data_IF_929188172715
#
_entry.id   IF_929188172715
#
_cell.length_a   1.000
_cell.length_b   1.000
_cell.length_c   1.000
_cell.angle_alpha   90.00
_cell.angle_beta   90.00
_cell.angle_gamma   90.00
#
_symmetry.space_group_name_H-M   'P 1'
#
loop_
_entity.id
_entity.type
_entity.pdbx_description
1 polymer ?
#
# COMPACT_ATOMS: atom_id res chain seq x y z
N UNK A 1 -16.72 -48.22 12.95
CA UNK A 1 -16.08 -46.32 12.58
C UNK A 1 -15.32 -46.07 13.69
N UNK A 2 -14.26 -46.39 14.26
CA UNK A 2 -13.29 -45.37 15.36
C UNK A 2 -13.29 -44.09 15.14
N UNK A 3 -14.18 -43.22 16.11
CA UNK A 3 -14.17 -42.38 15.99
C UNK A 3 -12.37 -41.68 16.35
N UNK A 4 -12.45 -40.91 15.12
CA UNK A 4 -10.92 -39.93 15.23
C UNK A 4 -10.71 -39.09 16.49
N UNK A 5 -9.47 -39.57 17.14
CA UNK A 5 -9.22 -38.85 18.63
C UNK A 5 -9.57 -37.30 18.06
N UNK A 6 -9.37 -35.99 18.74
CA UNK A 6 -9.67 -35.08 18.10
C UNK A 6 -7.88 -34.50 18.70
N UNK A 7 -7.52 -33.84 17.41
CA UNK A 7 -6.40 -33.40 17.28
C UNK A 7 -6.35 -32.06 18.29
N UNK A 8 -5.56 -32.55 19.71
CA UNK A 8 -5.58 -31.22 20.33
C UNK A 8 -4.77 -29.76 19.99
N UNK A 9 -4.76 -29.52 18.71
CA UNK A 9 -3.61 -28.72 18.22
C UNK A 9 -4.75 -28.43 16.97
N UNK A 10 -6.10 -28.58 16.93
CA UNK A 10 -6.91 -28.57 15.76
C UNK A 10 -7.31 -27.01 15.75
N UNK A 11 -7.24 -26.33 14.83
CA UNK A 11 -8.31 -24.83 14.29
C UNK A 11 -9.37 -24.80 15.86
N UNK A 12 -10.04 -23.91 16.20
CA UNK A 12 -10.37 -23.04 16.97
C UNK A 12 -11.82 -23.12 16.46
N UNK A 13 -12.70 -23.03 16.86
CA UNK A 13 -14.07 -22.77 16.02
C UNK A 13 -13.93 -20.90 15.95
N UNK A 14 -13.33 -20.16 16.39
CA UNK A 14 -13.41 -18.85 15.81
C UNK A 14 -12.63 -18.83 14.32
N UNK A 15 -11.81 -19.70 13.84
CA UNK A 15 -10.47 -19.51 13.11
C UNK A 15 -11.86 -19.99 11.76
N UNK A 16 -12.93 -21.33 11.58
CA UNK A 16 -13.76 -21.42 10.99
C UNK A 16 -14.67 -20.52 10.29
N UNK A 17 -14.61 -19.14 10.56
CA UNK A 17 -15.41 -18.08 9.83
C UNK A 17 -14.24 -17.14 9.35
N UNK A 18 -13.46 -17.45 9.54
CA UNK A 18 -11.96 -16.69 9.07
C UNK A 18 -12.42 -16.27 7.82
N UNK A 19 -12.20 -15.48 7.14
CA UNK A 19 -12.32 -15.41 5.39
C UNK A 19 -10.87 -14.56 4.91
N UNK A 20 -9.54 -15.28 5.50
CA UNK A 20 -8.28 -14.55 5.27
C UNK A 20 -7.40 -15.14 3.97
N UNK A 21 -8.49 -16.44 4.29
CA UNK A 21 -7.43 -16.83 3.01
C UNK A 21 -8.95 -17.20 1.51
N UNK A 22 -9.93 -16.65 1.87
CA UNK A 22 -10.94 -16.21 0.76
C UNK A 22 -11.99 -14.97 1.09
N UNK A 23 -11.17 -14.03 0.26
CA UNK A 23 -12.01 -12.98 0.30
C UNK A 23 -12.12 -12.35 -0.85
N UNK A 24 -12.77 -11.04 -0.85
CA UNK A 24 -13.27 -10.14 -2.18
C UNK A 24 -12.35 -8.78 -2.14
N UNK A 25 -11.56 -8.23 -3.23
CA UNK A 25 -11.44 -6.74 -3.20
C UNK A 25 -12.44 -5.57 -3.98
N UNK A 26 -12.89 -5.18 -3.34
CA UNK A 26 -13.85 -3.69 -3.92
C UNK A 26 -12.73 -2.61 -4.31
N UNK A 27 -12.43 -2.48 -4.87
CA UNK A 27 -11.48 -1.47 -5.61
C UNK A 27 -12.45 -0.14 -5.79
N UNK A 28 -12.07 0.98 -5.04
CA UNK A 28 -13.41 2.07 -5.01
C UNK A 28 -11.69 3.04 -5.56
N UNK A 29 -10.71 3.05 -5.99
CA UNK A 29 -10.38 4.23 -6.80
C UNK A 29 -10.70 4.94 -7.05
N UNK A 30 -11.91 4.59 -7.81
CA UNK A 30 -13.17 5.85 -8.94
C UNK A 30 -14.08 5.84 -8.36
N UNK A 31 -14.45 5.91 -6.50
CA UNK A 31 -15.73 6.54 -6.29
C UNK A 31 -15.00 7.39 -4.83
N UNK A 32 -14.27 6.88 -3.76
CA UNK A 32 -13.15 6.92 -2.79
C UNK A 32 -12.08 7.76 -2.93
N UNK A 33 -11.73 7.42 -4.43
CA UNK A 33 -10.29 8.01 -4.82
C UNK A 33 -10.71 9.60 -5.19
N UNK A 34 -11.76 9.77 -5.78
CA UNK A 34 -12.15 10.93 -6.72
C UNK A 34 -12.68 12.01 -5.29
N UNK A 35 -12.69 11.98 -4.39
CA UNK A 35 -12.76 12.59 -3.00
C UNK A 35 -11.10 13.59 -1.87
N UNK A 36 -9.98 12.15 -3.31
CA UNK A 36 -9.08 13.32 -2.76
C UNK A 36 -8.67 14.24 -3.64
N UNK A 37 -8.34 15.04 -2.30
CA UNK A 37 -7.96 16.69 -2.76
C UNK A 37 -7.09 16.74 -4.19
N UNK A 38 -6.25 16.47 -4.93
CA UNK A 38 -6.12 16.58 -6.43
C UNK A 38 -6.48 15.25 -7.54
N UNK A 39 -7.77 14.79 -7.26
CA UNK A 39 -8.30 13.79 -8.20
C UNK A 39 -8.96 14.27 -9.06
N UNK A 40 -9.07 14.55 -10.38
CA UNK A 40 -9.49 14.96 -11.24
C UNK A 40 -9.46 13.94 -12.53
N UNK A 41 -9.87 12.88 -12.52
CA UNK A 41 -10.21 11.96 -13.48
C UNK A 41 -11.36 12.09 -14.55
N UNK A 42 -10.59 12.43 -15.89
CA UNK A 42 -11.31 12.66 -17.16
C UNK A 42 -11.88 11.02 -17.22
N UNK A 43 -13.02 10.59 -18.48
CA UNK A 43 -13.48 9.65 -18.88
C UNK A 43 -12.05 8.19 -19.56
N UNK A 44 -11.49 9.33 -19.78
CA UNK A 44 -9.88 8.16 -20.60
C UNK A 44 -9.18 7.73 -19.27
N UNK A 45 -9.22 8.55 -18.64
CA UNK A 45 -8.42 8.14 -17.36
C UNK A 45 -8.88 6.92 -16.92
N UNK A 46 -10.58 7.43 -16.22
CA UNK A 46 -11.23 5.78 -15.38
C UNK A 46 -11.45 5.22 -16.51
N UNK A 47 -11.37 4.79 -17.40
CA UNK A 47 -11.35 3.91 -18.13
C UNK A 47 -9.90 2.89 -18.40
N UNK A 48 -9.02 3.86 -18.35
CA UNK A 48 -7.43 3.34 -17.88
C UNK A 48 -7.52 2.84 -16.73
N UNK A 49 -7.58 3.36 -15.88
CA UNK A 49 -7.44 2.99 -13.98
C UNK A 49 -8.58 1.62 -14.04
N UNK A 50 -9.56 1.63 -14.46
CA UNK A 50 -10.87 0.35 -14.39
C UNK A 50 -10.23 -0.91 -15.26
N UNK A 51 -9.85 -0.46 -16.52
CA UNK A 51 -9.17 -1.82 -17.08
C UNK A 51 -7.77 -2.35 -15.99
N UNK A 52 -7.16 -1.58 -15.71
CA UNK A 52 -5.45 -2.11 -14.95
C UNK A 52 -6.16 -2.64 -13.70
N UNK A 53 -7.26 -2.29 -13.00
CA UNK A 53 -7.88 -2.76 -11.95
C UNK A 53 -8.39 -4.15 -12.42
N UNK A 54 -9.06 -4.06 -13.91
CA UNK A 54 -9.74 -5.68 -13.76
C UNK A 54 -8.26 -6.73 -14.20
N UNK A 55 -7.50 -6.13 -14.92
CA UNK A 55 -6.17 -7.32 -15.62
C UNK A 55 -5.42 -7.14 -14.24
N UNK A 56 -5.04 -6.59 -13.22
CA UNK A 56 -5.17 -6.65 -11.78
C UNK A 56 -5.78 -7.92 -10.82
N UNK A 57 -7.05 -8.19 -11.23
CA UNK A 57 -7.57 -9.26 -10.92
C UNK A 57 -8.79 -8.72 -9.58
N UNK A 58 -9.22 -7.74 -9.10
CA UNK A 58 -9.90 -7.51 -8.28
C UNK A 58 -11.14 -8.15 -8.82
N UNK A 59 -12.31 -8.32 -7.38
CA UNK A 59 -13.28 -8.77 -7.91
C UNK A 59 -14.55 -7.35 -8.14
N UNK A 60 -14.53 -6.52 -7.43
CA UNK A 60 -15.13 -5.53 -8.10
C UNK A 60 -14.33 -4.34 -7.82
N UNK A 61 -15.14 -3.46 -8.67
CA UNK A 61 -14.59 -1.44 -9.01
C UNK A 61 -15.55 -0.60 -8.68
N UNK A 62 -15.41 0.18 -7.52
CA UNK A 62 -16.57 0.75 -7.31
C UNK A 62 -16.13 2.30 -8.19
N UNK A 63 -17.84 3.02 -8.58
CA UNK A 63 -17.78 3.97 -9.52
C UNK A 63 -18.64 4.82 -8.47
N UNK A 64 -18.05 6.71 -8.59
CA UNK A 64 -18.74 7.73 -8.10
C UNK A 64 -20.56 7.45 -8.77
N UNK A 65 -21.05 8.18 -8.14
CA UNK A 65 -23.11 7.74 -7.81
C UNK A 65 -22.70 8.06 -9.41
N UNK A 66 -23.72 8.35 -10.37
CA UNK A 66 -24.22 8.40 -11.79
C UNK A 66 -25.11 9.43 -11.72
N UNK A 67 -25.80 9.99 -10.35
CA UNK A 67 -26.47 10.93 -9.99
C UNK A 67 -25.33 12.47 -9.67
N UNK A 68 -24.54 12.23 -8.93
CA UNK A 68 -23.44 12.88 -8.71
C UNK A 68 -22.94 14.00 -9.77
N UNK A 69 -22.78 14.12 -11.21
CA UNK A 69 -22.87 14.74 -12.15
C UNK A 69 -23.31 14.25 -13.47
N UNK A 70 -23.82 14.55 -14.48
CA UNK A 70 -24.08 13.95 -15.63
C UNK A 70 -22.90 13.65 -16.83
N UNK A 71 -21.72 14.02 -16.18
CA UNK A 71 -20.51 13.08 -16.45
C UNK A 71 -20.25 12.22 -15.51
N UNK A 72 -20.51 12.00 -14.12
CA UNK A 72 -20.58 10.77 -13.66
C UNK A 72 -21.48 10.13 -13.94
N UNK A 73 -22.49 10.25 -14.74
CA UNK A 73 -23.59 8.76 -15.35
C UNK A 73 -22.61 8.46 -16.42
N UNK A 74 -22.07 9.49 -17.50
CA UNK A 74 -21.53 9.13 -18.96
C UNK A 74 -20.63 8.25 -18.37
N UNK A 75 -19.45 8.10 -17.50
CA UNK A 75 -18.31 7.63 -17.04
C UNK A 75 -18.67 6.08 -16.90
N UNK A 76 -19.67 6.29 -15.81
CA UNK A 76 -20.47 5.03 -15.26
C UNK A 76 -20.86 4.13 -16.53
N UNK A 77 -21.59 4.66 -17.45
CA UNK A 77 -22.52 3.99 -18.41
C UNK A 77 -21.11 3.43 -19.31
N UNK A 78 -19.83 4.13 -19.39
CA UNK A 78 -18.82 3.90 -20.04
C UNK A 78 -18.26 2.83 -20.12
N UNK A 79 -17.90 2.55 -18.67
CA UNK A 79 -16.78 1.42 -18.21
C UNK A 79 -17.94 0.40 -17.83
N UNK A 80 -19.09 0.04 -17.83
CA UNK A 80 -20.05 -0.52 -17.77
C UNK A 80 -19.95 -1.53 -19.25
N UNK A 81 -19.87 -0.75 -20.18
CA UNK A 81 -19.86 -1.13 -21.45
C UNK A 81 -18.29 -1.89 -21.99
N UNK A 82 -17.48 -1.81 -21.52
CA UNK A 82 -16.22 -2.26 -21.16
C UNK A 82 -16.19 -4.10 -21.35
N UNK A 83 -16.87 -4.72 -20.75
CA UNK A 83 -16.81 -6.13 -20.72
C UNK A 83 -15.75 -6.63 -20.14
N UNK A 84 -15.29 -5.58 -18.89
CA UNK A 84 -14.55 -6.13 -17.78
C UNK A 84 -15.41 -7.73 -17.09
N UNK A 85 -14.31 -8.23 -16.01
CA UNK A 85 -14.68 -9.52 -15.72
C UNK A 85 -15.13 -8.89 -14.26
N UNK A 86 -13.97 -7.80 -13.75
CA UNK A 86 -14.89 -7.50 -11.89
C UNK A 86 -16.45 -6.83 -12.01
N UNK A 87 -17.28 -7.44 -11.56
CA UNK A 87 -17.95 -5.88 -11.31
C UNK A 87 -18.04 -4.99 -10.89
N UNK A 88 -18.96 -4.09 -11.77
CA UNK A 88 -19.01 -2.89 -11.74
C UNK A 88 -20.11 -2.48 -10.27
N UNK A 89 -19.75 -1.31 -9.23
CA UNK A 89 -20.56 -1.05 -8.82
C UNK A 89 -20.78 0.19 -8.36
N UNK A 90 -21.83 0.77 -8.21
CA UNK A 90 -21.75 2.59 -7.50
C UNK A 90 -22.85 2.22 -6.58
N UNK A 91 -21.98 3.75 -6.09
CA UNK A 91 -22.47 4.10 -4.52
C UNK A 91 -23.89 4.94 -4.90
N UNK A 92 -24.77 4.59 -4.08
CA UNK A 92 -25.62 5.92 -4.02
C UNK A 92 -26.65 6.03 -2.74
N UNK A 93 -27.65 7.35 -2.92
CA UNK A 93 -28.34 7.18 -1.43
C UNK A 93 -29.31 6.37 -1.60
N UNK A 94 -29.96 6.42 -0.53
CA UNK A 94 -31.43 5.77 -0.09
C UNK A 94 -32.69 6.11 -0.67
N UNK A 95 -32.29 7.03 -2.11
CA UNK A 95 -33.76 7.20 -3.07
C UNK A 95 -33.98 6.63 -4.10
N UNK A 96 -35.14 6.37 -4.60
CA UNK A 96 -36.11 5.95 -5.93
C UNK A 96 -34.71 6.29 -7.11
N UNK A 97 -35.35 7.76 -7.08
CA UNK A 97 -34.92 8.06 -8.43
C UNK A 97 -33.14 7.66 -8.83
N UNK A 98 -32.42 8.07 -7.33
CA UNK A 98 -30.84 7.31 -7.28
C UNK A 98 -30.98 6.06 -7.90
N UNK A 99 -31.43 5.57 -7.56
CA UNK A 99 -31.33 3.82 -7.24
C UNK A 99 -31.64 3.29 -9.47
N UNK A 100 -33.31 4.09 -9.69
CA UNK A 100 -33.17 4.05 -11.12
C UNK A 100 -32.26 4.55 -12.07
N UNK A 101 -31.55 5.74 -11.50
CA UNK A 101 -30.49 5.99 -12.58
C UNK A 101 -29.02 5.25 -12.92
N UNK A 102 -28.78 4.66 -11.72
CA UNK A 102 -27.83 3.27 -11.10
C UNK A 102 -28.34 2.35 -12.22
N UNK A 103 -29.76 1.32 -11.83
CA UNK A 103 -30.18 0.48 -12.52
C UNK A 103 -29.64 0.83 -14.40
N UNK A 104 -30.07 2.19 -14.43
CA UNK A 104 -30.03 2.00 -16.14
C UNK A 104 -28.92 2.58 -16.60
N UNK A 105 -27.67 2.83 -15.52
CA UNK A 105 -26.36 2.61 -16.08
C UNK A 105 -25.61 1.61 -16.62
N UNK A 106 -26.16 0.18 -16.12
CA UNK A 106 -25.59 -1.15 -16.51
C UNK A 106 -24.32 -1.91 -15.52
N UNK A 107 -24.55 -1.11 -14.06
CA UNK A 107 -24.12 -1.82 -13.18
C UNK A 107 -24.24 -3.37 -12.46
N UNK A 108 -23.01 -3.79 -12.08
CA UNK A 108 -23.91 -4.86 -11.79
C UNK A 108 -24.49 -5.19 -10.34
N UNK A 109 -24.13 -4.33 -9.65
CA UNK A 109 -24.33 -3.68 -8.21
C UNK A 109 -24.65 -2.23 -7.62
N UNK A 110 -25.61 -2.15 -6.65
CA UNK A 110 -25.92 -1.21 -6.51
C UNK A 110 -25.40 -0.86 -4.47
N UNK A 111 -25.05 0.01 -4.26
CA UNK A 111 -24.29 0.39 -3.15
C UNK A 111 -25.00 1.59 -2.73
N UNK A 112 -26.34 1.22 -1.52
CA UNK A 112 -26.92 1.95 -1.14
C UNK A 112 -26.42 2.53 0.67
N UNK A 113 -26.09 3.99 1.01
CA UNK A 113 -26.03 4.48 2.35
C UNK A 113 -27.05 4.97 2.93
N UNK A 114 -27.31 4.96 4.16
CA UNK A 114 -27.70 5.32 5.00
C UNK A 114 -27.53 6.05 6.45
N UNK A 115 -27.18 7.45 6.23
CA UNK A 115 -26.48 7.85 8.26
C UNK A 115 -27.70 7.29 9.15
N UNK A 116 -26.76 6.51 10.07
CA UNK A 116 -27.60 5.88 11.31
C UNK A 116 -26.68 6.68 12.40
N UNK A 117 -25.84 6.96 12.26
CA UNK A 117 -25.13 7.68 13.91
C UNK A 117 -25.98 8.83 14.29
N UNK A 118 -26.47 8.60 15.63
CA UNK A 118 -27.05 9.73 16.46
C UNK A 118 -26.92 11.11 15.90
N UNK A 119 -25.08 11.32 15.73
CA UNK A 119 -25.14 12.82 15.44
C UNK A 119 -25.24 12.92 13.93
N UNK A 120 -25.38 11.95 13.02
CA UNK A 120 -25.44 11.91 11.32
C UNK A 120 -27.18 12.22 11.94
N UNK A 121 -28.21 11.45 12.81
CA UNK A 121 -30.22 12.08 13.06
C UNK A 121 -29.75 13.52 13.32
N UNK A 122 -29.48 13.81 14.50
CA UNK A 122 -29.64 15.18 14.54
C UNK A 122 -28.98 16.09 14.09
N UNK A 123 -28.05 15.89 13.09
CA UNK A 123 -27.87 17.41 12.48
C UNK A 123 -27.83 16.81 10.29
N UNK A 124 -28.38 15.87 10.80
CA UNK A 124 -28.65 15.54 8.81
C UNK A 124 -30.48 14.84 8.39
N UNK A 125 -31.05 15.50 9.00
CA UNK A 125 -32.34 15.01 8.73
C UNK A 125 -32.84 13.77 9.94
N UNK A 126 -33.37 14.22 11.08
CA UNK A 126 -34.43 13.88 11.85
C UNK A 126 -35.33 12.75 11.49
N UNK A 127 -35.52 12.01 10.75
CA UNK A 127 -36.39 10.69 10.56
C UNK A 127 -36.23 9.81 10.93
N UNK A 128 -37.69 9.58 11.74
CA UNK A 128 -37.84 7.75 12.75
C UNK A 128 -37.00 6.78 11.65
N UNK A 129 -36.66 6.18 12.78
CA UNK A 129 -36.28 4.76 12.02
C UNK A 129 -37.22 3.66 11.08
N UNK A 130 -38.64 3.81 11.65
CA UNK A 130 -39.35 3.25 10.54
C UNK A 130 -39.27 3.68 9.32
N UNK A 131 -39.57 5.60 8.87
CA UNK A 131 -39.53 5.69 7.93
C UNK A 131 -37.85 5.25 7.01
N UNK A 132 -36.84 5.28 7.81
CA UNK A 132 -35.64 4.77 6.96
C UNK A 132 -35.59 3.68 6.33
N UNK A 133 -35.98 2.54 7.49
CA UNK A 133 -36.45 1.05 7.17
C UNK A 133 -37.72 0.78 5.97
N UNK A 134 -38.77 1.88 6.08
CA UNK A 134 -39.54 1.95 4.62
C UNK A 134 -39.09 2.12 3.65
N UNK A 135 -38.24 3.15 3.55
CA UNK A 135 -37.19 3.54 2.59
C UNK A 135 -36.23 3.03 1.80
N UNK A 136 -35.40 2.21 2.60
CA UNK A 136 -34.59 1.44 2.41
C UNK A 136 -35.56 -0.13 1.63
N UNK A 137 -36.39 -0.44 2.07
CA UNK A 137 -37.68 -1.57 1.09
C UNK A 137 -37.42 -1.59 -0.06
N UNK A 138 -38.21 -0.23 -0.09
CA UNK A 138 -38.72 0.06 -1.34
C UNK A 138 -37.42 -0.04 -2.45
N UNK A 139 -36.33 0.93 -2.31
CA UNK A 139 -35.37 1.03 -2.82
C UNK A 139 -34.84 -0.43 -3.35
N UNK A 140 -34.56 -1.45 -2.30
CA UNK A 140 -33.96 -2.53 -1.82
C UNK A 140 -34.67 -3.66 -3.02
N UNK A 141 -35.84 -3.64 -2.91
CA UNK A 141 -37.13 -4.46 -3.53
C UNK A 141 -36.91 -3.90 -5.20
N UNK A 142 -36.85 -2.55 -5.18
CA UNK A 142 -36.44 -1.94 -6.94
C UNK A 142 -35.35 -2.67 -7.44
N UNK A 143 -34.14 -2.53 -6.66
CA UNK A 143 -32.63 -2.85 -7.26
C UNK A 143 -32.55 -4.92 -7.60
N UNK A 144 -33.09 -4.83 -6.57
CA UNK A 144 -33.61 -6.61 -6.96
C UNK A 144 -34.50 -7.21 -7.56
N UNK A 145 -35.72 -6.37 -8.23
CA UNK A 145 -37.01 -6.61 -9.04
C UNK A 145 -35.86 -6.44 -10.10
N UNK A 146 -34.67 -5.99 -11.04
CA UNK A 146 -33.89 -5.69 -11.87
C UNK A 146 -32.60 -7.07 -11.94
N UNK A 147 -32.51 -7.48 -10.96
CA UNK A 147 -31.31 -8.60 -11.19
C UNK A 147 -30.29 -8.32 -10.90
N UNK A 148 -30.11 -7.05 -9.92
CA UNK A 148 -28.46 -6.31 -9.36
C UNK A 148 -28.76 -6.86 -7.96
N UNK A 149 -26.71 -6.74 -8.06
CA UNK A 149 -26.33 -7.22 -6.63
C UNK A 149 -27.04 -5.81 -6.19
N UNK A 150 -27.88 -5.83 -4.66
CA UNK A 150 -27.60 -4.83 -3.39
C UNK A 150 -27.14 -4.83 -2.00
N UNK A 151 -26.11 -3.82 -2.02
CA UNK A 151 -25.33 -3.52 -0.84
C UNK A 151 -26.41 -2.61 0.60
N UNK A 152 -26.17 -2.69 1.29
CA UNK A 152 -26.78 -1.77 2.35
C UNK A 152 -25.99 -1.54 3.54
N UNK A 153 -25.20 -0.38 3.61
CA UNK A 153 -24.28 0.47 4.32
C UNK A 153 -24.90 1.44 5.25
N UNK A 154 -24.62 1.78 6.08
CA UNK A 154 -24.24 2.34 7.54
C UNK A 154 -23.17 3.30 7.26
N UNK A 155 -23.28 5.02 7.20
CA UNK A 155 -22.30 5.72 7.45
C UNK A 155 -21.78 6.09 9.12
N UNK A 156 -20.98 5.73 8.97
CA UNK A 156 -20.09 6.32 10.52
C UNK A 156 -20.66 5.15 11.88
N UNK A 157 -20.20 3.91 11.02
CA UNK A 157 -21.17 2.98 12.10
C UNK A 157 -20.31 2.66 13.77
N UNK A 158 -18.96 2.91 13.34
CA UNK A 158 -18.28 2.87 14.70
C UNK A 158 -18.66 3.91 16.25
N UNK A 159 -19.21 5.03 15.31
CA UNK A 159 -19.38 5.83 16.17
C UNK A 159 -21.59 5.89 16.96
N UNK A 160 -21.84 5.16 15.86
CA UNK A 160 -23.03 4.61 15.79
C UNK A 160 -23.84 4.09 17.44
N UNK A 161 -25.06 3.74 17.87
CA UNK A 161 -25.87 2.99 18.58
C UNK A 161 -25.53 1.64 18.41
N UNK A 162 -24.40 1.06 19.08
CA UNK A 162 -24.68 -0.58 18.07
C UNK A 162 -25.96 -1.31 18.64
N UNK A 163 -26.83 -1.03 19.15
CA UNK A 163 -28.51 -1.65 19.28
C UNK A 163 -29.06 -1.36 17.87
N UNK A 164 -29.39 -0.30 17.47
CA UNK A 164 -29.80 0.71 16.20
C UNK A 164 -29.08 -0.19 15.32
N UNK A 165 -27.55 -0.46 15.26
CA UNK A 165 -26.78 -0.35 13.93
C UNK A 165 -27.21 -2.09 14.14
N UNK A 166 -27.21 -2.85 14.81
CA UNK A 166 -27.67 -3.86 14.57
C UNK A 166 -28.92 -4.28 14.22
N UNK A 167 -29.44 -3.70 14.56
CA UNK A 167 -31.37 -3.62 14.12
C UNK A 167 -31.71 -3.28 12.81
N UNK A 168 -31.45 -2.63 12.36
CA UNK A 168 -31.20 -1.96 11.17
C UNK A 168 -30.80 -3.59 10.19
N UNK A 169 -29.21 -3.82 10.33
CA UNK A 169 -28.48 -4.83 9.31
C UNK A 169 -29.67 -6.07 9.78
N UNK A 170 -30.38 -6.24 10.81
CA UNK A 170 -31.15 -7.60 10.96
C UNK A 170 -31.98 -7.56 10.09
N UNK A 171 -32.74 -5.80 9.98
CA UNK A 171 -33.73 -5.60 8.84
C UNK A 171 -33.88 -6.18 7.45
N UNK A 172 -32.55 -5.33 7.23
CA UNK A 172 -32.26 -5.58 5.97
C UNK A 172 -31.97 -6.97 5.12
N UNK A 173 -31.14 -8.02 5.86
CA UNK A 173 -31.18 -8.76 6.04
C UNK A 173 -32.04 -10.24 5.87
N UNK A 174 -33.45 -9.22 6.65
CA UNK A 174 -34.33 -10.47 6.17
C UNK A 174 -35.48 -9.62 4.93
N UNK A 175 -34.99 -9.05 4.48
CA UNK A 175 -35.28 -8.76 2.92
C UNK A 175 -34.37 -9.02 1.97
N UNK A 176 -33.44 -9.07 2.22
CA UNK A 176 -32.66 -10.03 1.70
C UNK A 176 -31.71 -9.10 0.78
N UNK A 177 -30.47 -9.00 1.32
CA UNK A 177 -29.66 -7.92 0.50
C UNK A 177 -28.39 -9.21 -0.14
N UNK A 178 -27.85 -8.72 -0.79
CA UNK A 178 -26.44 -9.59 -1.40
C UNK A 178 -25.24 -9.38 0.32
N UNK A 179 -25.30 -8.23 1.08
CA UNK A 179 -24.60 -7.60 1.12
C UNK A 179 -24.79 -6.47 2.31
N UNK A 180 -24.05 -6.32 3.51
CA UNK A 180 -24.60 -5.59 4.07
C UNK A 180 -22.54 -4.41 4.36
N UNK A 181 -22.87 -3.30 4.53
CA UNK A 181 -21.78 -2.55 4.66
C UNK A 181 -21.27 -1.87 5.59
N UNK A 182 -20.07 -2.02 6.52
CA UNK A 182 -19.90 -1.58 8.09
C UNK A 182 -18.62 -0.52 7.45
N UNK A 183 -18.84 1.13 7.88
CA UNK A 183 -17.79 2.28 7.51
C UNK A 183 -17.42 2.59 8.75
N UNK A 184 -15.94 2.42 8.75
CA UNK A 184 -15.26 3.47 9.48
C UNK A 184 -14.61 4.86 9.26
N UNK A 185 -15.82 5.81 8.99
CA UNK A 185 -16.10 6.98 7.92
C UNK A 185 -14.92 8.02 9.07
N UNK A 186 -14.83 7.72 10.03
CA UNK A 186 -13.75 8.69 10.64
C UNK A 186 -12.54 8.58 11.17
N UNK A 187 -11.98 6.88 10.74
CA UNK A 187 -11.15 6.40 10.76
C UNK A 187 -10.40 6.21 12.30
N UNK A 188 -11.13 6.07 13.26
CA UNK A 188 -11.49 6.28 14.92
C UNK A 188 -11.14 4.73 15.71
N UNK A 189 -11.35 4.07 14.68
CA UNK A 189 -11.73 2.47 15.13
C UNK A 189 -10.31 1.64 14.79
N UNK A 190 -10.07 0.85 16.61
CA UNK A 190 -8.89 0.27 16.72
C UNK A 190 -9.40 -1.40 15.95
N UNK A 191 -7.89 -2.19 15.69
CA UNK A 191 -8.69 -3.27 15.09
C UNK A 191 -9.49 -4.64 16.49
N UNK A 192 -9.14 -4.15 17.40
CA UNK A 192 -9.87 -5.29 18.82
C UNK A 192 -11.54 -4.67 18.18
N UNK A 193 -12.02 -4.08 18.40
CA UNK A 193 -13.39 -3.04 18.15
C UNK A 193 -13.67 -3.29 16.60
N UNK A 194 -12.63 -3.49 15.84
CA UNK A 194 -13.50 -3.93 14.56
C UNK A 194 -13.36 -5.29 14.57
N UNK A 195 -13.03 -6.25 15.26
CA UNK A 195 -12.81 -8.08 15.45
C UNK A 195 -14.17 -7.87 15.74
N UNK A 196 -14.68 -7.46 17.37
CA UNK A 196 -15.54 -7.89 17.82
C UNK A 196 -17.20 -7.66 17.43
N UNK A 197 -16.98 -6.76 16.53
CA UNK A 197 -18.27 -5.88 16.15
C UNK A 197 -18.41 -6.74 14.75
N UNK A 198 -17.65 -7.03 13.74
CA UNK A 198 -18.08 -7.82 12.73
C UNK A 198 -18.40 -9.28 12.94
N UNK A 199 -17.64 -9.85 14.10
CA UNK A 199 -18.02 -11.29 14.89
C UNK A 199 -19.40 -11.16 15.30
N UNK A 200 -19.84 -9.95 15.65
CA UNK A 200 -21.49 -9.66 16.23
C UNK A 200 -22.28 -9.26 15.16
N UNK A 201 -21.54 -9.05 14.39
CA UNK A 201 -22.36 -8.58 13.25
C UNK A 201 -22.68 -10.15 12.70
N UNK A 202 -21.59 -10.66 11.69
CA UNK A 202 -21.95 -12.08 11.05
C UNK A 202 -22.94 -13.26 11.99
N UNK A 203 -22.88 -12.81 13.50
CA UNK A 203 -23.80 -13.95 13.85
C UNK A 203 -25.35 -13.39 13.52
N UNK A 204 -25.37 -12.27 12.93
CA UNK A 204 -26.52 -11.37 13.40
C UNK A 204 -27.60 -11.63 11.98
N UNK A 205 -26.51 -11.25 10.60
CA UNK A 205 -26.96 -11.68 9.05
C UNK A 205 -26.35 -12.53 8.79
N UNK A 206 -27.00 -13.40 8.02
CA UNK A 206 -26.54 -14.69 7.04
C UNK A 206 -26.23 -14.09 5.34
N UNK A 207 -26.02 -12.86 4.86
CA UNK A 207 -25.91 -12.20 3.72
C UNK A 207 -23.80 -11.88 3.96
N UNK A 208 -23.32 -11.70 3.46
CA UNK A 208 -21.89 -11.06 3.08
C UNK A 208 -21.60 -9.93 3.79
N UNK A 209 -20.46 -9.51 4.25
CA UNK A 209 -20.44 -9.01 5.01
C UNK A 209 -18.88 -7.64 3.87
N UNK A 210 -19.41 -6.80 4.21
CA UNK A 210 -18.70 -5.72 3.21
C UNK A 210 -17.59 -4.37 4.12
N UNK A 211 -16.63 -3.97 4.27
CA UNK A 211 -15.92 -3.41 5.34
C UNK A 211 -15.13 -2.04 4.75
N UNK A 212 -14.71 -1.23 4.79
CA UNK A 212 -14.64 -0.02 4.79
C UNK A 212 -13.87 1.14 5.53
N UNK A 213 -12.39 1.37 5.65
CA UNK A 213 -11.94 2.10 6.67
C UNK A 213 -10.85 2.91 6.59
N UNK A 214 -10.94 4.29 7.14
CA UNK A 214 -10.36 5.56 6.44
C UNK A 214 -9.21 4.97 7.39
N UNK A 215 -8.03 5.87 7.13
CA UNK A 215 -6.81 5.87 7.89
C UNK A 215 -6.35 6.59 8.54
N UNK A 216 -6.76 7.72 9.68
CA UNK A 216 -6.43 9.30 10.04
C UNK A 216 -5.98 8.34 11.10
N UNK A 217 -5.45 7.12 11.61
CA UNK A 217 -5.04 6.81 13.23
C UNK A 217 -3.98 5.41 12.05
N UNK A 218 -3.62 5.14 11.13
CA UNK A 218 -3.33 4.52 10.63
C UNK A 218 -3.54 3.27 10.82
N UNK A 219 -4.71 2.54 11.24
CA UNK A 219 -5.00 1.27 11.44
C UNK A 219 -6.04 0.69 9.95
N UNK A 220 -6.16 1.11 9.12
CA UNK A 220 -7.05 1.15 8.02
C UNK A 220 -6.77 -0.53 7.18
N UNK A 221 -5.27 -0.65 7.36
CA UNK A 221 -4.69 -2.23 6.97
C UNK A 221 -5.12 -3.21 7.99
N UNK A 222 -4.98 -2.74 9.52
CA UNK A 222 -4.97 -3.89 10.33
C UNK A 222 -6.50 -4.29 11.16
N UNK A 223 -7.34 -2.80 10.45
CA UNK A 223 -8.87 -3.09 10.53
C UNK A 223 -9.34 -4.39 9.41
N UNK A 224 -9.20 -3.75 8.51
CA UNK A 224 -9.16 -4.58 7.28
C UNK A 224 -8.87 -6.02 7.49
N UNK A 225 -8.01 -6.83 8.09
CA UNK A 225 -7.22 -7.52 8.26
C UNK A 225 -8.06 -8.31 9.32
N UNK A 226 -8.19 -7.19 10.59
CA UNK A 226 -9.18 -8.07 11.82
C UNK A 226 -10.79 -8.48 11.18
N UNK A 227 -10.64 -7.28 10.39
CA UNK A 227 -12.54 -7.92 9.84
C UNK A 227 -12.62 -9.08 9.13
N UNK A 228 -12.09 -9.35 8.10
CA UNK A 228 -11.33 -10.55 7.64
C UNK A 228 -11.63 -11.91 8.73
N UNK A 229 -10.72 -11.51 9.53
CA UNK A 229 -10.78 -12.93 11.15
C UNK A 229 -12.29 -12.66 11.36
N UNK A 230 -12.91 -11.31 11.54
CA UNK A 230 -14.08 -11.46 12.20
C UNK A 230 -15.26 -12.41 11.45
N UNK A 231 -14.60 -12.16 10.25
CA UNK A 231 -15.81 -13.03 9.24
C UNK A 231 -16.61 -11.88 7.89
N UNK A 232 -16.08 -10.88 7.89
CA UNK A 232 -16.06 -10.02 6.74
C UNK A 232 -15.68 -11.25 5.63
N UNK A 233 -16.25 -10.70 4.21
CA UNK A 233 -15.86 -11.23 2.54
C UNK A 233 -15.06 -9.86 1.67
N UNK A 234 -15.38 -9.19 2.06
CA UNK A 234 -15.47 -7.96 0.94
C UNK A 234 -14.42 -7.14 1.76
N UNK A 235 -13.38 -6.26 1.24
CA UNK A 235 -12.59 -4.73 1.54
C UNK A 235 -12.66 -4.24 1.10
N UNK A 236 -12.81 -2.99 1.12
CA UNK A 236 -12.95 -1.59 0.42
C UNK A 236 -11.15 -1.24 0.05
N UNK A 237 -10.59 -1.25 -1.50
CA UNK A 237 -9.28 -0.97 -1.14
C UNK A 237 -9.58 0.37 -1.95
N UNK A 238 -8.14 1.05 -1.82
CA UNK A 238 -8.23 2.32 -2.99
C UNK A 238 -6.74 2.10 -3.34
N UNK A 239 -6.16 1.97 -4.45
CA UNK A 239 -4.77 2.71 -5.34
C UNK A 239 -3.75 3.45 -4.21
N UNK A 240 -3.37 3.26 -3.95
CA UNK A 240 -2.49 3.80 -2.50
C UNK A 240 -3.04 4.18 -1.92
N UNK A 241 -3.54 3.73 -1.47
CA UNK A 241 -4.57 4.52 -0.06
C UNK A 241 -5.59 5.66 -0.91
N UNK A 242 -5.46 6.21 -1.78
CA UNK A 242 -6.25 7.33 -2.12
C UNK A 242 -8.10 7.61 -1.46
N UNK A 243 -8.08 8.67 -1.14
CA UNK A 243 -9.48 8.98 -0.62
C UNK A 243 -9.48 9.94 -0.16
N UNK A 244 -10.61 10.60 0.86
CA UNK A 244 -10.86 11.64 1.79
C UNK A 244 -9.98 11.76 2.89
N UNK A 245 -9.20 12.88 2.75
CA UNK A 245 -8.62 13.31 3.97
C UNK A 245 -6.91 12.31 3.78
N UNK A 246 -6.66 11.62 4.55
CA UNK A 246 -5.52 10.66 4.30
C UNK A 246 -5.81 8.98 3.86
N UNK A 247 -7.40 9.01 3.26
CA UNK A 247 -7.89 7.55 2.70
C UNK A 247 -7.70 7.02 3.32
N UNK A 248 -8.20 5.82 2.35
CA UNK A 248 -8.32 4.79 2.80
C UNK A 248 -7.13 3.35 3.11
N UNK A 249 -7.77 2.08 3.79
CA UNK A 249 -6.87 0.67 3.15
C UNK A 249 -6.15 0.77 1.77
N UNK A 250 -5.22 0.97 1.73
CA UNK A 250 -4.20 0.80 0.56
C UNK A 250 -4.11 -0.46 -0.41
N UNK A 251 -4.82 -0.42 -1.69
CA UNK A 251 -4.65 -1.87 -2.39
C UNK A 251 -3.05 -2.49 -2.20
N UNK A 252 -2.19 -2.20 -2.32
CA UNK A 252 -0.75 -2.33 -1.87
C UNK A 252 -0.77 -2.88 -0.94
N UNK A 253 -1.11 -2.26 0.42
CA UNK A 253 -0.67 -2.06 1.60
C UNK A 253 -1.36 -3.76 2.23
N UNK A 254 -2.59 -3.76 1.79
CA UNK A 254 -3.35 -4.95 2.04
C UNK A 254 -2.51 -6.40 1.17
N UNK A 255 -2.26 -6.10 0.15
CA UNK A 255 -1.92 -6.79 -0.65
C UNK A 255 -0.64 -7.94 0.11
N UNK A 256 0.32 -6.59 0.19
CA UNK A 256 1.59 -7.20 1.46
C UNK A 256 1.01 -7.66 2.92
N UNK A 257 0.05 -7.53 3.21
CA UNK A 257 -0.37 -8.06 4.61
C UNK A 257 -0.63 -9.22 4.00
N UNK A 258 -1.90 -9.61 3.00
CA UNK A 258 -2.45 -10.96 2.50
C UNK A 258 -1.24 -12.14 2.13
N UNK A 259 -0.51 -11.35 1.27
CA UNK A 259 0.23 -12.59 1.02
C UNK A 259 1.27 -13.18 1.77
N UNK A 260 1.43 -12.58 3.30
CA UNK A 260 2.16 -13.30 3.90
C UNK A 260 1.15 -14.42 5.16
N UNK A 261 -0.13 -13.56 4.87
CA UNK A 261 -1.51 -14.79 5.74
C UNK A 261 -1.79 -15.76 4.66
N UNK A 262 -1.87 -16.03 3.56
CA UNK A 262 -2.90 -16.79 2.79
C UNK A 262 -1.75 -16.73 1.27
N UNK A 263 -0.52 -16.78 0.97
CA UNK A 263 0.51 -16.57 0.01
C UNK A 263 -0.58 -17.84 -1.15
N UNK A 264 -0.66 -18.89 -0.91
CA UNK A 264 -1.01 -19.69 -2.00
C UNK A 264 -2.59 -18.93 -2.64
N UNK A 265 -3.47 -18.73 -1.96
CA UNK A 265 -4.71 -17.86 -2.36
C UNK A 265 -4.16 -16.68 -3.15
N UNK A 266 -3.57 -15.78 -2.42
CA UNK A 266 -3.64 -14.36 -3.07
C UNK A 266 -2.01 -14.54 -4.51
N UNK A 267 -1.81 -15.32 -4.49
CA UNK A 267 -0.63 -15.56 -5.75
C UNK A 267 -1.79 -16.58 -6.92
N UNK A 268 -2.87 -16.67 -6.53
CA UNK A 268 -3.48 -17.79 -7.13
C UNK A 268 -4.51 -17.12 -8.05
N UNK A 269 -5.21 -16.10 -7.11
CA UNK A 269 -5.83 -14.56 -7.69
C UNK A 269 -5.00 -13.64 -8.20
N UNK A 270 -4.83 -12.63 -8.04
CA UNK A 270 -3.87 -11.73 -8.03
C UNK A 270 -2.69 -11.49 -9.12
N UNK A 271 -2.48 -10.51 -9.64
CA UNK A 271 -1.34 -10.34 -10.77
C UNK A 271 -0.23 -9.02 -9.62
N UNK A 272 0.04 -9.66 -8.63
CA UNK A 272 0.90 -9.16 -8.19
C UNK A 272 2.05 -8.00 -8.32
N UNK A 273 2.77 -8.82 -9.70
CA UNK A 273 4.05 -8.04 -10.54
C UNK A 273 3.48 -7.11 -11.15
N UNK A 274 1.88 -6.17 -11.40
CA UNK A 274 1.30 -5.55 -11.68
C UNK A 274 1.24 -4.17 -10.99
N UNK A 275 1.41 -4.55 -9.72
CA UNK A 275 0.85 -3.26 -8.63
C UNK A 275 1.56 -2.01 -8.56
N UNK A 276 2.92 -2.13 -8.85
CA UNK A 276 3.86 -1.24 -8.90
C UNK A 276 3.37 0.19 -10.50
N UNK A 277 2.43 -0.73 -11.48
CA UNK A 277 2.46 -0.05 -13.01
C UNK A 277 0.77 0.65 -12.26
N UNK A 278 0.23 0.12 -11.82
CA UNK A 278 -0.91 0.61 -11.36
C UNK A 278 -0.81 1.79 -10.53
N UNK A 279 -0.12 1.71 -9.19
CA UNK A 279 0.17 2.87 -8.43
C UNK A 279 1.41 3.89 -9.40
N UNK A 280 1.84 3.74 -9.86
CA UNK A 280 2.27 4.86 -10.99
C UNK A 280 1.24 5.57 -11.90
N UNK A 281 0.33 4.59 -12.48
CA UNK A 281 -0.60 5.20 -13.02
C UNK A 281 -1.76 6.38 -12.59
N UNK A 282 -1.90 5.84 -11.15
CA UNK A 282 -2.54 6.39 -10.28
C UNK A 282 -1.87 7.66 -9.96
N UNK A 283 -0.63 7.45 -9.07
CA UNK A 283 0.07 8.90 -8.55
C UNK A 283 0.08 9.97 -9.91
N UNK A 284 0.45 9.31 -10.78
CA UNK A 284 0.54 10.29 -12.31
C UNK A 284 -0.32 10.89 -12.23
N UNK A 285 -1.92 10.32 -12.63
CA UNK A 285 -3.02 10.90 -12.76
C UNK A 285 -3.61 12.21 -11.51
N UNK A 286 -2.90 11.84 -10.46
CA UNK A 286 -3.22 12.63 -9.00
C UNK A 286 -1.82 13.65 -8.56
N UNK A 287 -1.35 13.49 -9.50
CA UNK A 287 0.28 14.15 -9.69
C UNK A 287 0.70 14.01 -8.24
N UNK A 288 0.78 12.97 -7.51
CA UNK A 288 1.73 12.59 -6.02
C UNK A 288 2.94 11.67 -6.30
N UNK A 289 4.08 11.84 -5.70
CA UNK A 289 5.23 10.77 -5.29
C UNK A 289 4.67 9.54 -4.20
N UNK A 290 5.40 8.44 -5.00
CA UNK A 290 4.98 7.41 -4.29
C UNK A 290 5.74 7.21 -3.13
N UNK A 291 5.14 7.11 -1.99
CA UNK A 291 5.85 7.17 -0.39
C UNK A 291 7.14 6.73 -0.34
N UNK A 292 8.86 7.12 -0.08
CA UNK A 292 9.17 6.15 -0.08
C UNK A 292 9.26 5.07 0.73
N UNK A 293 8.65 4.85 1.73
CA UNK A 293 7.95 3.46 2.64
C UNK A 293 6.91 2.98 2.08
N UNK A 294 6.13 3.29 0.98
CA UNK A 294 5.01 2.23 0.64
C UNK A 294 5.59 1.22 0.76
N UNK A 295 4.27 0.44 1.09
CA UNK A 295 4.56 -0.83 0.91
C UNK A 295 4.92 -1.53 -0.22
N UNK A 296 5.57 -2.23 -0.13
CA UNK A 296 5.66 -3.30 -1.86
C UNK A 296 6.75 -2.06 -2.54
N UNK A 297 5.98 -0.81 -3.51
CA UNK A 297 6.61 -0.10 -4.29
C UNK A 297 7.12 1.09 -3.77
N UNK A 298 7.22 1.21 -2.62
CA UNK A 298 7.71 2.60 -1.74
C UNK A 298 9.47 1.61 -2.00
N UNK A 299 10.50 3.22 -2.31
CA UNK A 299 12.17 2.96 -2.90
C UNK A 299 12.83 2.17 -2.04
N UNK A 300 12.19 2.19 -0.28
CA UNK A 300 12.86 1.69 0.56
C UNK A 300 12.10 0.44 1.07
N UNK A 301 11.45 -0.58 0.30
CA UNK A 301 10.52 -1.33 0.44
C UNK A 301 11.57 -2.84 0.52
N UNK A 302 12.23 -2.98 -0.45
CA UNK A 302 12.88 -3.79 -0.66
C UNK A 302 14.75 -3.54 -0.70
N UNK A 303 14.92 -2.58 0.57
CA UNK A 303 16.41 -2.37 0.75
C UNK A 303 16.51 -2.63 2.24
N UNK A 304 17.93 -3.14 2.30
CA UNK A 304 19.02 -3.60 3.31
C UNK A 304 20.19 -2.57 3.28
N UNK A 305 20.35 -1.85 4.44
CA UNK A 305 21.93 -1.22 5.07
C UNK A 305 22.24 -2.29 5.19
N UNK A 306 23.54 -2.24 4.52
CA UNK A 306 24.32 -2.75 5.06
C UNK A 306 25.36 -2.74 6.02
N UNK A 307 25.70 -4.14 6.44
CA UNK A 307 25.66 -4.25 7.96
C UNK A 307 25.30 -5.59 8.59
N UNK A 308 24.74 -6.26 9.58
CA UNK A 308 24.74 -7.63 10.09
C UNK A 308 23.71 -8.20 9.49
N UNK A 309 22.71 -7.43 9.02
CA UNK A 309 21.73 -7.32 8.25
C UNK A 309 21.53 -8.03 6.81
N UNK A 310 22.56 -6.92 6.44
CA UNK A 310 22.93 -7.35 4.72
C UNK A 310 23.82 -9.07 4.86
N UNK A 311 24.60 -9.32 5.85
CA UNK A 311 25.32 -10.60 6.14
C UNK A 311 24.01 -11.70 6.18
N UNK A 312 22.92 -12.28 7.08
CA UNK A 312 22.07 -12.79 7.18
C UNK A 312 21.27 -12.81 5.91
N UNK A 313 21.00 -11.60 5.00
CA UNK A 313 19.78 -11.52 3.55
C UNK A 313 21.07 -12.84 3.02
N UNK A 314 22.31 -12.06 2.64
CA UNK A 314 23.19 -12.58 1.58
C UNK A 314 23.37 -14.37 1.96
N UNK A 315 23.62 -14.92 3.36
CA UNK A 315 23.52 -16.37 3.78
C UNK A 315 21.70 -16.54 3.40
N UNK A 316 20.66 -16.09 3.96
CA UNK A 316 19.73 -16.52 3.34
C UNK A 316 18.72 -15.50 3.30
N UNK A 317 17.80 -14.99 2.63
CA UNK A 317 17.40 -13.98 2.31
C UNK A 317 15.60 -14.06 3.17
N UNK A 318 15.35 -15.25 3.33
CA UNK A 318 14.13 -15.02 4.34
C UNK A 318 14.22 -14.96 5.52
N UNK A 319 15.69 -14.94 6.09
CA UNK A 319 15.90 -13.89 7.62
C UNK A 319 15.51 -12.31 8.14
N UNK A 320 15.12 -12.04 6.56
CA UNK A 320 14.61 -10.35 7.09
C UNK A 320 13.46 -10.32 5.61
N UNK A 321 13.49 -11.06 4.85
CA UNK A 321 12.45 -10.55 3.82
C UNK A 321 11.02 -11.45 3.75
N UNK A 322 10.01 -11.00 4.55
CA UNK A 322 8.77 -11.79 4.49
C UNK A 322 8.07 -11.47 3.44
N UNK A 323 8.64 -10.46 2.68
CA UNK A 323 7.87 -10.43 1.11
C UNK A 323 9.56 -10.53 0.38
N UNK A 324 8.84 -11.61 -0.67
CA UNK A 324 9.67 -11.98 -1.85
C UNK A 324 9.39 -11.29 -2.78
N UNK A 325 10.45 -10.26 -3.01
CA UNK A 325 10.35 -9.03 -4.32
C UNK A 325 9.95 -9.57 -5.66
N UNK A 326 10.05 -11.13 -5.92
CA UNK A 326 10.15 -11.54 -7.31
C UNK A 326 8.52 -11.60 -7.35
N UNK A 327 7.63 -11.91 -6.37
CA UNK A 327 6.27 -11.86 -6.20
C UNK A 327 5.66 -10.71 -6.86
N UNK A 328 6.09 -9.90 -6.56
CA UNK A 328 5.77 -8.10 -7.20
C UNK A 328 6.62 -7.76 -8.52
N UNK A 329 7.42 -8.99 -9.01
CA UNK A 329 8.10 -8.54 -10.64
C UNK A 329 8.97 -7.29 -9.95
N UNK A 330 9.74 -7.25 -9.17
CA UNK A 330 10.61 -6.52 -7.96
C UNK A 330 12.19 -7.02 -7.97
N UNK A 331 12.98 -6.24 -7.86
CA UNK A 331 14.48 -6.93 -7.69
C UNK A 331 15.19 -6.17 -5.89
N UNK A 332 15.38 -7.41 -5.53
CA UNK A 332 15.76 -6.69 -3.88
C UNK A 332 17.32 -5.54 -4.29
N UNK A 333 17.16 -4.78 -3.28
CA UNK A 333 18.81 -3.72 -3.52
C UNK A 333 19.38 -3.66 -2.17
N UNK A 334 20.56 -4.10 -2.22
CA UNK A 334 21.54 -3.95 -1.26
C UNK A 334 22.16 -2.37 -1.20
N UNK A 335 21.66 -1.43 -0.17
CA UNK A 335 22.32 -0.29 -0.33
C UNK A 335 23.74 -0.24 0.43
N UNK A 336 24.40 0.28 -1.34
CA UNK A 336 26.32 -0.18 -0.82
C UNK A 336 26.57 1.33 -0.55
N UNK A 337 25.81 2.18 -0.48
CA UNK A 337 26.25 3.48 -0.78
C UNK A 337 26.66 4.56 0.39
N UNK A 338 26.83 3.81 1.42
CA UNK A 338 26.96 4.70 3.04
C UNK A 338 27.79 4.78 3.44
N UNK A 339 28.07 5.18 4.74
CA UNK A 339 29.53 4.84 5.82
C UNK A 339 29.04 3.51 6.28
N UNK A 340 27.73 3.31 6.57
CA UNK A 340 27.60 1.92 7.29
C UNK A 340 27.88 0.62 6.61
N UNK A 341 28.22 0.90 5.11
CA UNK A 341 28.88 -0.27 4.10
C UNK A 341 29.65 -1.62 4.71
N UNK A 342 29.22 -2.60 5.18
CA UNK A 342 29.94 -3.55 5.71
C UNK A 342 30.98 -3.91 4.42
N UNK A 343 32.46 -4.56 5.03
CA UNK A 343 33.11 -5.13 4.00
C UNK A 343 32.12 -6.44 2.57
N UNK A 344 31.18 -7.44 3.52
CA UNK A 344 31.13 -8.27 2.68
C UNK A 344 30.10 -8.11 1.75
N UNK A 345 29.66 -6.52 2.34
CA UNK A 345 29.02 -5.89 0.89
C UNK A 345 29.76 -5.37 -0.26
N UNK A 346 30.76 -4.97 -0.09
CA UNK A 346 31.48 -4.59 -0.81
C UNK A 346 32.35 -6.16 -1.67
N UNK A 347 32.24 -6.99 -1.05
CA UNK A 347 32.87 -8.42 -1.40
C UNK A 347 31.92 -9.24 -2.56
N UNK A 348 30.56 -9.13 -2.03
CA UNK A 348 29.80 -9.55 -3.03
C UNK A 348 29.51 -8.55 -4.05
N UNK A 349 29.83 -6.89 -3.91
CA UNK A 349 29.60 -6.50 -5.23
C UNK A 349 31.25 -6.62 -6.39
N UNK A 350 31.88 -6.91 -6.14
CA UNK A 350 33.34 -7.28 -5.95
C UNK A 350 33.15 -8.76 -7.31
N UNK A 351 32.84 -9.97 -6.47
CA UNK A 351 32.36 -10.42 -7.23
C UNK A 351 31.47 -10.62 -8.01
N UNK A 352 30.62 -9.78 -8.25
CA UNK A 352 29.46 -9.50 -9.06
C UNK A 352 30.04 -8.99 -10.42
N UNK A 353 31.12 -8.20 -10.07
CA UNK A 353 32.08 -7.40 -11.09
C UNK A 353 32.90 -7.52 -12.04
N UNK A 354 33.14 -9.60 -11.23
CA UNK A 354 34.09 -10.36 -11.67
C UNK A 354 35.24 -9.64 -11.42
N UNK A 355 35.81 -9.05 -10.13
CA UNK A 355 37.15 -8.10 -10.11
C UNK A 355 38.06 -8.91 -8.75
N UNK A 356 39.27 -9.41 -9.29
CA UNK A 356 39.95 -10.53 -8.64
C UNK A 356 40.69 -9.57 -7.23
N UNK A 357 39.99 -9.29 -6.48
CA UNK A 357 40.82 -8.41 -5.26
C UNK A 357 40.66 -9.36 -3.62
N UNK A 358 41.87 -9.76 -3.09
CA UNK A 358 42.07 -10.29 -1.73
C UNK A 358 41.08 -9.53 -1.08
N UNK A 359 41.41 -10.24 0.03
CA UNK A 359 39.68 -9.43 1.63
C UNK A 359 40.64 -8.74 1.99
N UNK A 360 42.00 -8.09 2.06
CA UNK A 360 42.28 -7.13 2.69
C UNK A 360 42.52 -5.61 1.50
N UNK A 361 42.86 -6.10 0.30
CA UNK A 361 41.76 -5.66 -0.62
C UNK A 361 40.74 -4.58 -0.92
N UNK A 362 40.16 -5.60 -0.64
CA UNK A 362 38.34 -5.45 -0.26
C UNK A 362 38.09 -4.59 0.79
N UNK A 363 38.80 -4.74 2.49
CA UNK A 363 38.65 -4.10 3.50
C UNK A 363 39.12 -2.19 3.03
N UNK A 364 40.30 -2.09 2.06
CA UNK A 364 40.92 -1.10 1.84
C UNK A 364 39.79 -0.22 1.21
N UNK A 365 39.60 -0.86 0.32
CA UNK A 365 38.50 -0.24 -0.73
C UNK A 365 37.26 0.28 -0.12
N UNK A 366 36.57 -0.62 0.71
CA UNK A 366 35.75 -0.39 1.95
C UNK A 366 36.00 0.62 2.29
N UNK A 367 37.18 0.63 3.19
CA UNK A 367 37.35 1.93 3.75
C UNK A 367 37.23 3.31 3.28
N UNK A 368 37.95 3.49 1.70
CA UNK A 368 37.60 4.61 0.62
C UNK A 368 36.14 4.73 0.16
N UNK A 369 35.43 4.05 0.35
CA UNK A 369 34.09 3.97 -0.60
C UNK A 369 33.30 4.87 1.47
N UNK A 370 33.49 4.31 2.30
CA UNK A 370 32.95 4.73 4.20
C UNK A 370 33.46 6.44 4.10
N UNK A 371 35.53 6.91 3.93
CA UNK A 371 35.50 7.71 3.42
C UNK A 371 34.96 8.84 3.16
N UNK A 372 34.25 8.32 1.58
CA UNK A 372 33.83 9.05 0.76
C UNK A 372 32.24 9.47 0.67
N UNK A 373 31.56 8.35 1.21
CA UNK A 373 30.45 8.52 1.65
C UNK A 373 29.91 9.27 2.92
N UNK A 374 31.05 9.60 3.73
CA UNK A 374 30.95 10.38 4.93
C UNK A 374 30.73 12.01 4.48
N UNK A 375 31.02 12.04 3.10
CA UNK A 375 31.20 13.44 2.51
C UNK A 375 30.18 13.87 1.70
N UNK A 376 29.82 12.81 0.88
CA UNK A 376 28.64 12.91 -0.37
C UNK A 376 27.83 11.54 -0.28
N UNK A 377 26.17 11.90 -0.40
CA UNK A 377 25.68 10.24 -0.65
C UNK A 377 26.44 10.11 -2.34
N UNK A 378 26.38 8.42 -1.88
CA UNK A 378 26.91 7.72 -3.66
C UNK A 378 25.66 6.86 -4.41
N UNK A 379 25.96 6.64 -5.45
CA UNK A 379 25.36 5.61 -6.03
C UNK A 379 26.12 4.29 -6.24
N UNK A 380 25.29 3.38 -7.19
CA UNK A 380 26.06 2.21 -7.17
C UNK A 380 27.32 2.53 -8.35
N UNK A 381 26.86 3.45 -9.04
CA UNK A 381 28.09 3.84 -9.91
C UNK A 381 29.20 4.74 -9.41
N UNK A 382 29.41 5.26 -8.51
CA UNK A 382 29.82 6.07 -7.57
C UNK A 382 30.93 4.57 -6.87
N UNK A 383 30.26 3.85 -6.51
CA UNK A 383 30.73 2.59 -6.01
C UNK A 383 31.46 1.83 -6.74
N UNK A 384 31.04 1.70 -8.33
CA UNK A 384 31.42 0.54 -8.97
C UNK A 384 32.79 1.04 -9.31
N UNK A 385 32.76 2.76 -9.85
CA UNK A 385 34.07 3.40 -10.40
C UNK A 385 34.92 3.47 -9.42
N UNK A 386 34.56 3.58 -7.84
CA UNK A 386 35.98 3.07 -6.83
C UNK A 386 36.62 2.19 -7.07
N UNK A 387 35.39 0.71 -6.74
CA UNK A 387 36.22 -0.82 -6.89
C UNK A 387 37.33 -0.60 -8.09
N UNK A 388 36.77 -0.49 -9.69
CA UNK A 388 37.59 -0.26 -10.53
C UNK A 388 38.35 0.11 -10.69
N UNK A 389 38.51 1.56 -10.36
CA UNK A 389 39.90 2.48 -10.04
C UNK A 389 40.71 1.72 -9.29
N UNK A 390 40.00 1.16 -7.97
CA UNK A 390 41.11 0.60 -6.85
C UNK A 390 41.80 -0.70 -7.30
N UNK A 391 41.20 -0.89 -8.46
CA UNK A 391 41.68 -2.69 -8.71
C UNK A 391 42.33 -2.49 -9.92
N UNK A 392 42.42 -1.43 -10.71
CA UNK A 392 43.45 -0.54 -11.81
C UNK A 392 44.93 -0.18 -11.08
N UNK A 393 44.70 0.46 -10.07
CA UNK A 393 45.77 0.63 -9.25
C UNK A 393 46.59 -0.68 -8.77
N UNK A 394 45.82 -1.60 -8.34
CA UNK A 394 46.61 -2.72 -7.42
C UNK A 394 47.05 -3.52 -8.65
N UNK A 395 46.17 -3.72 -9.86
CA UNK A 395 46.55 -4.82 -10.65
C UNK A 395 47.40 -4.23 -12.17
N UNK A 396 48.14 -2.79 -12.15
CA UNK A 396 48.90 -2.13 -13.16
C UNK A 396 50.23 -2.41 -12.01
N UNK A 397 51.33 -2.81 -12.65
CA UNK A 397 52.79 -3.18 -12.09
C UNK A 397 53.50 -1.47 -12.30
N UNK A 398 53.53 -1.25 -10.89
CA UNK A 398 54.21 0.07 -10.91
C UNK A 398 55.68 -0.09 -11.56
N UNK A 399 55.68 0.64 -12.95
CA UNK A 399 57.20 0.74 -13.59
C UNK A 399 57.82 1.94 -12.22
N UNK A 400 58.88 1.57 -11.62
CA UNK A 400 59.93 2.36 -10.79
C UNK A 400 60.53 2.86 -11.61
N UNK A 401 60.32 4.15 -11.55
CA UNK A 401 61.05 5.48 -12.55
C UNK A 401 62.43 5.52 -11.61
N UNK A 402 63.63 5.17 -12.21
CA UNK A 402 65.06 5.29 -11.36
C UNK A 402 65.40 6.92 -11.10
N UNK A 403 65.65 6.79 -9.79
CA UNK A 403 66.08 7.95 -9.75
C UNK A 403 67.11 8.55 -10.41
N UNK A 404 67.58 9.89 -10.82
CA UNK A 404 68.58 10.31 -11.39
C UNK A 404 69.56 10.72 -10.19
N UNK A 405 71.10 10.03 -9.69
CA UNK A 405 71.51 10.70 -8.57
C UNK A 405 72.73 11.49 -9.36
N UNK A 406 72.45 12.51 -8.61
CA UNK A 406 73.28 13.92 -8.77
C UNK A 406 74.01 14.31 -7.23
N UNK A 407 74.72 13.66 -6.77
CA UNK A 407 75.64 14.46 -5.81
C UNK A 407 77.09 14.78 -6.49
N UNK A 408 77.83 15.95 -6.06
CA UNK A 408 77.89 16.75 -5.17
C UNK A 408 78.79 18.17 -5.71
N UNK A 409 78.96 19.09 -4.73
CA UNK A 409 80.06 19.91 -4.65
C UNK A 409 79.41 21.86 -4.21
N UNK A 410 78.72 21.84 -3.45
CA UNK A 410 80.10 22.56 -2.15
C UNK A 410 80.11 24.11 -2.65
N UNK A 411 80.06 24.96 -1.63
CA UNK A 411 80.63 25.99 -0.75
C UNK A 411 79.81 27.35 -0.38
N UNK A 412 79.76 27.46 1.02
CA UNK A 412 79.33 28.49 2.52
C UNK A 412 80.02 29.83 2.40
N UNK A 413 79.67 30.76 2.73
CA UNK A 413 78.90 31.07 3.83
C UNK A 413 77.78 32.68 3.62
N UNK A 414 76.59 32.71 4.48
CA UNK A 414 76.04 33.47 5.73
C UNK A 414 76.52 35.05 5.46
N UNK A 415 75.69 36.11 5.77
CA UNK A 415 75.84 37.37 6.41
C UNK A 415 74.33 38.32 5.77
N UNK A 416 73.46 38.99 6.79
CA UNK A 416 73.83 39.34 8.15
C UNK A 416 72.09 39.92 8.28
N UNK A 417 72.33 39.69 9.94
CA UNK A 417 71.43 40.58 10.60
C UNK A 417 69.68 41.68 10.53
N UNK A 418 68.75 41.62 10.74
CA UNK A 418 67.88 42.11 11.91
C UNK A 418 67.88 43.85 11.53
N UNK A 419 66.73 44.41 12.47
CA UNK A 419 65.65 44.32 13.25
C UNK A 419 64.29 45.00 12.35
N UNK A 420 63.45 44.76 13.09
CA UNK A 420 61.99 45.02 13.20
C UNK A 420 61.61 47.28 13.43
N UNK A 421 60.47 47.65 13.27
CA UNK A 421 59.27 48.25 13.74
C UNK A 421 58.06 48.12 13.71
N UNK A 422 57.20 47.76 14.15
CA UNK A 422 56.10 48.40 15.40
C UNK A 422 54.67 49.17 14.21
N UNK A 423 53.56 48.42 14.17
CA UNK A 423 52.52 48.70 15.53
C UNK A 423 51.16 50.04 15.14
N UNK A 424 50.58 49.38 14.44
CA UNK A 424 49.39 49.83 15.01
C UNK A 424 48.14 49.47 14.71
N UNK A 425 47.31 49.23 15.64
CA UNK A 425 45.50 48.57 16.04
C UNK A 425 45.23 50.13 16.42
N UNK A 426 44.15 50.79 16.66
CA UNK A 426 42.91 49.30 16.40
C UNK A 426 41.45 50.35 15.88
N UNK A 427 40.00 49.42 15.76
CA UNK A 427 38.74 49.77 15.73
C UNK A 427 38.19 50.77 15.04
N UNK A 428 36.74 49.91 14.40
CA UNK A 428 35.37 50.06 14.98
C UNK A 428 34.86 49.00 14.23
#
# INVERSE_FOLDING_TARGET
MTAAKPNPYAAKPGDYLSNVNNFQLIDSTLREGEQFANAFFDTEKKIEIARALDDFGVDYIELTSPVASEQSRKDCEAICKLGLKAKILTHIRCHMDDARVAVETGVDGVDVVIGTSKFLRQYSHGKDMNYIAKSAVEVIEFVKSKGIEIRFSSEDSFRSDLVDLLNIYKTVDKIGVNRVGIADTVGCANPRQVYELIRTLKSVVSCDIECHFHNDTGCAIANAYTALEGGARLIDVSVLGIGERNGITPLGGLMARMIVAAPDYVKSKYKLHKIRDIENLVADAVEVNIPFNNPITGFCAFTHKAGIHAKAILANPSTYEILDPHDFGMKRYIHFANRLTGWNAIKARVDQLNLNLTDDQIKEVTAKIKKLGDVRSLNIDDVDSIIKNFHAEVSTPQVLSAKKNKKNDSDVPELATIPAAKRTKPSA
#
